data_IF_668827666923
#
_entry.id   IF_668827666923
#
_cell.length_a   1.000
_cell.length_b   1.000
_cell.length_c   1.000
_cell.angle_alpha   90.00
_cell.angle_beta   90.00
_cell.angle_gamma   90.00
#
_symmetry.space_group_name_H-M   'P 1'
#
loop_
_entity.id
_entity.type
_entity.pdbx_description
1 polymer ?
#
# COMPACT_ATOMS: atom_id res chain seq x y z
N UNK A 1 1.65 24.91 20.40
CA UNK A 1 2.79 25.50 20.53
C UNK A 1 3.97 24.74 20.13
N UNK A 2 4.70 24.33 19.09
CA UNK A 2 5.59 23.53 18.50
C UNK A 2 6.91 24.83 18.69
N UNK A 3 7.44 24.26 19.70
CA UNK A 3 8.72 24.97 20.20
C UNK A 3 9.71 24.89 19.28
N UNK A 4 10.42 25.61 18.44
CA UNK A 4 11.68 25.57 17.28
C UNK A 4 12.89 25.58 18.88
N UNK A 5 13.35 24.52 18.92
CA UNK A 5 14.29 24.43 19.13
C UNK A 5 15.47 24.59 18.47
N UNK A 6 15.92 25.78 18.68
CA UNK A 6 17.32 26.06 17.53
C UNK A 6 18.43 25.77 18.80
N UNK A 7 19.55 25.28 17.57
CA UNK A 7 20.79 25.02 17.90
C UNK A 7 21.22 25.63 16.73
N UNK A 8 22.89 26.19 17.53
CA UNK A 8 23.20 26.26 16.65
C UNK A 8 23.84 26.63 14.98
N UNK A 9 23.56 25.27 14.53
CA UNK A 9 23.97 24.96 13.22
C UNK A 9 23.05 24.29 12.44
N UNK A 10 21.88 24.68 12.24
CA UNK A 10 20.79 24.45 11.38
C UNK A 10 19.07 23.93 11.68
N UNK A 11 18.29 24.57 11.25
CA UNK A 11 16.85 24.08 11.43
C UNK A 11 16.51 22.79 11.68
N UNK A 12 16.56 22.37 13.01
CA UNK A 12 16.11 21.18 13.59
C UNK A 12 14.88 20.87 12.81
N UNK A 13 14.76 20.22 12.15
CA UNK A 13 13.43 19.36 11.79
C UNK A 13 12.84 18.45 12.66
N UNK A 14 11.45 18.78 12.63
CA UNK A 14 11.06 17.59 13.03
C UNK A 14 11.21 16.00 13.53
N UNK A 15 11.75 15.59 12.07
CA UNK A 15 12.30 14.48 11.81
C UNK A 15 13.57 13.69 12.64
N UNK A 16 13.80 14.71 13.36
CA UNK A 16 15.18 14.83 14.21
C UNK A 16 14.10 14.21 15.65
N UNK A 17 13.40 14.11 15.58
CA UNK A 17 12.89 14.31 17.42
C UNK A 17 12.23 12.89 16.83
N UNK A 18 12.82 11.95 18.12
CA UNK A 18 11.99 10.75 18.88
C UNK A 18 10.88 10.42 18.71
N UNK A 19 9.82 11.06 18.84
CA UNK A 19 8.75 11.31 19.14
C UNK A 19 7.60 11.25 17.70
N UNK A 20 8.08 12.47 16.78
CA UNK A 20 7.79 12.66 15.76
C UNK A 20 7.98 11.13 14.65
N UNK A 21 9.23 10.60 14.70
CA UNK A 21 9.94 9.27 14.41
C UNK A 21 8.82 8.05 14.88
N UNK A 22 8.14 8.08 15.90
CA UNK A 22 7.17 7.54 17.17
C UNK A 22 5.72 7.52 15.96
N UNK A 23 5.63 8.53 15.71
CA UNK A 23 4.32 8.95 15.23
C UNK A 23 4.09 8.19 13.89
N UNK A 24 5.06 9.20 13.39
CA UNK A 24 5.17 8.81 11.54
C UNK A 24 5.30 6.84 11.83
N UNK A 25 5.99 6.11 12.38
CA UNK A 25 5.73 4.98 12.71
C UNK A 25 4.87 3.86 12.90
N UNK A 26 3.96 4.90 14.25
CA UNK A 26 2.99 4.13 14.42
C UNK A 26 1.70 4.70 13.26
N UNK A 27 1.57 5.62 12.86
CA UNK A 27 1.02 6.04 11.52
C UNK A 27 1.00 4.90 10.33
N UNK A 28 2.32 4.65 10.10
CA UNK A 28 2.95 3.54 9.45
C UNK A 28 2.52 2.17 9.46
N UNK A 29 2.35 1.97 10.68
CA UNK A 29 2.13 0.42 11.28
C UNK A 29 0.91 0.12 11.47
N UNK A 30 0.35 1.07 12.54
CA UNK A 30 -0.79 0.98 12.74
C UNK A 30 -2.06 1.23 12.03
N UNK A 31 -2.03 2.06 10.87
CA UNK A 31 -2.80 2.68 10.09
C UNK A 31 -3.71 3.65 10.43
N UNK A 32 -2.90 4.41 11.66
CA UNK A 32 -3.14 5.53 11.85
C UNK A 32 -3.22 6.69 10.53
N UNK A 33 -4.20 8.30 10.75
CA UNK A 33 -3.59 9.06 9.43
C UNK A 33 -2.29 9.91 9.48
N UNK A 34 -1.61 9.58 8.51
CA UNK A 34 -0.25 9.68 9.17
C UNK A 34 -0.38 11.54 9.53
N UNK A 35 -0.14 11.69 10.60
CA UNK A 35 0.76 13.57 11.19
C UNK A 35 1.27 14.33 10.13
N UNK A 36 1.79 13.58 8.62
CA UNK A 36 2.51 14.32 7.50
C UNK A 36 2.34 15.50 7.33
N UNK A 37 1.05 15.73 7.33
CA UNK A 37 0.48 17.13 6.66
C UNK A 37 0.26 18.10 7.96
N UNK A 38 0.17 17.36 9.43
CA UNK A 38 0.29 18.19 10.52
C UNK A 38 1.33 18.36 11.03
N UNK A 39 2.09 17.82 11.13
CA UNK A 39 3.75 17.87 11.23
C UNK A 39 4.98 18.60 10.61
N UNK A 40 4.77 18.11 9.68
CA UNK A 40 5.65 18.66 8.78
C UNK A 40 4.85 19.37 7.58
N UNK A 41 4.34 20.14 7.46
CA UNK A 41 3.28 21.08 6.65
C UNK A 41 3.78 22.17 5.76
N UNK A 42 4.77 22.68 7.11
CA UNK A 42 5.86 23.80 6.62
C UNK A 42 7.24 24.18 5.92
N UNK A 43 7.55 22.50 5.37
CA UNK A 43 8.58 22.28 4.95
C UNK A 43 8.42 22.94 3.41
N UNK A 44 9.40 23.34 2.92
CA UNK A 44 9.85 22.87 1.42
C UNK A 44 9.96 21.77 0.70
N UNK A 45 9.26 21.77 -0.20
CA UNK A 45 9.88 20.41 -1.27
C UNK A 45 10.55 20.06 -0.89
N UNK A 46 11.31 20.71 -1.35
CA UNK A 46 13.14 20.25 -1.52
C UNK A 46 14.24 19.82 -0.79
N UNK A 47 13.51 20.43 0.72
CA UNK A 47 13.38 20.37 2.34
C UNK A 47 13.05 19.21 2.63
N UNK A 48 12.34 18.97 2.74
CA UNK A 48 11.24 17.90 2.47
C UNK A 48 12.06 16.26 2.49
N UNK A 49 12.48 16.21 0.76
CA UNK A 49 13.27 14.88 0.15
C UNK A 49 14.55 14.82 0.98
N UNK A 50 15.19 15.89 0.91
CA UNK A 50 16.50 16.25 1.76
C UNK A 50 16.54 15.57 3.12
N UNK A 51 15.67 15.66 3.93
CA UNK A 51 14.97 15.40 5.52
C UNK A 51 14.87 13.87 5.41
N UNK A 52 13.52 13.33 4.19
CA UNK A 52 13.45 11.99 4.79
C UNK A 52 14.75 10.96 4.17
N UNK A 53 15.58 11.72 3.07
CA UNK A 53 16.37 10.51 2.76
C UNK A 53 17.30 10.54 3.78
N UNK A 54 17.83 11.56 4.68
CA UNK A 54 18.51 11.53 6.15
C UNK A 54 17.98 11.06 7.22
N UNK A 55 16.89 10.55 7.41
CA UNK A 55 16.14 9.86 8.62
C UNK A 55 16.47 8.72 8.96
N UNK A 56 17.37 8.89 10.05
CA UNK A 56 18.01 7.83 11.16
C UNK A 56 17.64 7.74 12.39
N UNK A 57 16.96 6.58 12.73
CA UNK A 57 15.99 6.86 14.04
C UNK A 57 17.43 6.74 15.57
N UNK A 58 18.44 6.20 14.76
CA UNK A 58 19.62 6.02 15.62
C UNK A 58 20.22 7.72 16.12
N UNK A 59 20.08 8.77 15.48
CA UNK A 59 20.52 9.85 15.41
C UNK A 59 19.16 11.13 16.09
N UNK A 60 18.00 10.55 15.98
CA UNK A 60 17.12 10.70 17.14
C UNK A 60 17.03 11.47 17.99
N UNK A 61 16.47 12.36 18.74
CA UNK A 61 16.70 12.87 19.76
C UNK A 61 15.73 13.21 20.71
N UNK A 62 15.42 13.07 21.76
CA UNK A 62 14.64 13.32 22.72
C UNK A 62 15.27 14.11 24.18
N UNK A 63 14.03 15.18 24.82
CA UNK A 63 14.61 15.85 26.26
C UNK A 63 14.67 14.90 27.29
N UNK A 64 13.60 13.84 26.81
CA UNK A 64 13.86 12.49 27.92
C UNK A 64 14.23 11.50 27.36
N UNK A 65 15.28 10.93 27.80
CA UNK A 65 16.56 9.89 26.97
C UNK A 65 15.61 8.73 27.80
N UNK A 66 14.81 8.56 29.00
CA UNK A 66 14.24 7.46 29.23
C UNK A 66 12.77 6.81 28.23
N UNK A 67 12.48 8.26 27.86
CA UNK A 67 11.24 8.14 26.86
C UNK A 67 11.99 7.43 25.49
N UNK A 68 13.20 8.21 25.20
CA UNK A 68 13.70 8.12 23.96
C UNK A 68 14.09 5.78 24.08
N UNK A 69 14.72 6.09 24.97
CA UNK A 69 15.16 4.44 24.47
C UNK A 69 13.92 3.36 24.77
N UNK A 70 13.05 3.58 25.44
CA UNK A 70 11.43 3.06 25.55
C UNK A 70 10.77 3.47 24.04
N UNK A 71 10.84 4.45 23.72
CA UNK A 71 10.15 4.33 22.09
C UNK A 71 11.49 3.66 21.32
N UNK A 72 12.71 3.79 21.27
CA UNK A 72 13.71 2.97 19.76
C UNK A 72 13.32 1.44 20.48
N UNK A 73 13.01 0.98 21.90
CA UNK A 73 12.69 -0.56 22.00
C UNK A 73 11.55 -0.71 21.39
N UNK A 74 10.49 0.41 21.53
CA UNK A 74 8.75 -0.15 20.51
C UNK A 74 9.00 -0.37 19.04
N UNK A 75 10.06 0.96 18.58
CA UNK A 75 10.11 0.68 17.10
C UNK A 75 11.09 -0.54 16.73
N UNK A 76 11.66 -1.35 17.44
CA UNK A 76 12.48 -2.40 17.12
C UNK A 76 11.52 -3.67 17.76
N UNK A 77 10.77 -3.83 18.51
CA UNK A 77 9.90 -5.00 18.81
C UNK A 77 9.95 -6.29 18.19
N UNK A 78 9.37 -5.54 16.68
CA UNK A 78 8.74 -6.97 15.90
C UNK A 78 10.36 -7.54 14.92
N UNK A 79 11.27 -7.58 15.48
CA UNK A 79 12.87 -8.22 15.10
C UNK A 79 13.32 -7.80 13.78
N UNK A 80 12.40 -6.30 14.27
CA UNK A 80 13.56 -5.30 12.88
C UNK A 80 14.32 -4.75 13.64
N UNK A 81 15.64 -4.81 12.51
CA UNK A 81 16.91 -3.95 12.49
C UNK A 81 16.80 -2.47 12.42
N UNK A 82 17.67 -1.86 12.99
CA UNK A 82 17.71 -0.13 12.41
C UNK A 82 17.50 -0.15 11.08
N UNK A 83 18.26 -0.43 10.11
CA UNK A 83 18.45 -0.54 8.96
C UNK A 83 16.68 -0.51 8.15
N UNK A 84 15.77 -1.65 8.67
CA UNK A 84 15.02 -2.00 8.09
C UNK A 84 13.48 -0.79 8.87
N UNK A 85 13.85 -0.40 9.63
CA UNK A 85 12.70 0.88 10.46
C UNK A 85 13.27 2.00 9.46
N UNK A 86 14.15 2.36 9.87
CA UNK A 86 14.99 3.45 8.95
C UNK A 86 14.18 3.43 7.24
N UNK A 87 14.59 2.55 6.83
CA UNK A 87 13.95 1.75 5.02
C UNK A 87 12.38 2.25 5.36
N UNK A 88 11.57 1.83 6.13
CA UNK A 88 10.53 2.04 5.67
C UNK A 88 9.65 3.21 6.41
N UNK A 89 10.67 3.73 6.81
CA UNK A 89 10.11 5.23 7.46
C UNK A 89 10.34 6.42 6.38
N UNK A 90 11.44 6.14 5.32
CA UNK A 90 12.04 6.75 4.51
C UNK A 90 10.93 6.46 3.57
N UNK A 91 10.49 5.16 2.76
CA UNK A 91 9.64 4.79 2.40
C UNK A 91 8.13 5.44 2.36
N UNK A 92 8.02 5.60 3.79
CA UNK A 92 6.71 6.04 4.20
C UNK A 92 6.55 7.52 3.56
N UNK A 93 7.18 8.19 4.30
CA UNK A 93 7.58 9.82 3.93
C UNK A 93 8.18 10.00 2.23
N UNK A 94 8.37 9.28 1.62
CA UNK A 94 8.87 9.09 -0.50
C UNK A 94 7.46 9.09 -0.79
N UNK A 95 6.96 7.87 -0.44
CA UNK A 95 5.82 7.66 -1.50
C UNK A 95 4.34 7.77 -0.66
N UNK A 96 4.51 8.47 0.65
CA UNK A 96 3.13 8.93 1.04
C UNK A 96 1.52 8.56 0.75
N UNK A 97 1.96 7.18 1.45
CA UNK A 97 0.90 5.94 1.21
C UNK A 97 -0.37 6.43 1.92
N UNK A 98 -1.48 6.07 1.27
CA UNK A 98 -2.82 5.36 1.86
C UNK A 98 -2.90 4.98 3.20
N UNK A 99 -3.26 5.10 4.31
CA UNK A 99 -4.01 3.77 5.54
C UNK A 99 -5.54 3.39 5.79
N UNK A 100 -5.62 2.07 5.80
CA UNK A 100 -7.00 1.78 5.83
C UNK A 100 -7.89 1.25 6.86
N UNK A 101 -6.82 2.01 8.22
CA UNK A 101 -7.14 1.60 9.62
C UNK A 101 -8.95 1.14 9.84
N UNK A 102 -9.31 1.81 9.55
CA UNK A 102 -11.02 2.07 9.64
C UNK A 102 -11.62 0.90 8.72
N UNK A 103 -11.33 0.28 7.50
CA UNK A 103 -11.60 -0.37 6.94
C UNK A 103 -11.37 -2.18 7.46
N UNK A 104 -10.09 -2.02 7.80
CA UNK A 104 -9.72 -3.08 8.50
C UNK A 104 -10.39 -3.26 9.67
N UNK A 105 -10.27 -2.47 10.68
CA UNK A 105 -11.11 -2.69 11.98
C UNK A 105 -12.37 -3.25 11.73
N UNK A 106 -13.61 -2.18 10.59
CA UNK A 106 -15.23 -2.39 11.34
C UNK A 106 -15.23 -3.97 10.69
N UNK A 107 -14.56 -4.72 9.56
CA UNK A 107 -15.29 -5.76 8.91
C UNK A 107 -14.65 -6.96 9.01
N UNK A 108 -14.32 -7.96 9.87
CA UNK A 108 -13.67 -8.83 9.96
C UNK A 108 -14.25 -10.35 11.35
N UNK A 109 -15.53 -9.97 11.95
CA UNK A 109 -16.32 -11.13 12.21
C UNK A 109 -16.70 -11.75 11.80
N UNK A 110 -16.96 -13.67 12.05
CA UNK A 110 -17.92 -13.93 11.57
C UNK A 110 -17.76 -14.12 9.76
N UNK A 111 -16.70 -14.37 8.90
CA UNK A 111 -16.97 -14.11 7.24
C UNK A 111 -16.12 -15.80 7.01
N UNK A 112 -16.97 -16.37 6.18
CA UNK A 112 -16.79 -17.88 5.76
C UNK A 112 -15.74 -17.53 4.87
N UNK A 113 -14.65 -18.01 5.09
CA UNK A 113 -13.04 -18.09 3.91
C UNK A 113 -12.69 -19.07 3.29
N UNK A 114 -13.62 -20.45 3.49
CA UNK A 114 -12.98 -21.47 2.97
C UNK A 114 -13.22 -21.26 1.36
N UNK A 115 -14.36 -21.40 0.85
CA UNK A 115 -14.55 -20.62 -0.56
C UNK A 115 -13.62 -19.59 -1.39
N UNK A 116 -13.36 -18.84 -0.58
CA UNK A 116 -12.00 -17.92 -0.64
C UNK A 116 -10.99 -18.31 -1.14
N UNK A 117 -10.43 -19.44 -0.31
CA UNK A 117 -9.34 -20.26 0.08
C UNK A 117 -9.41 -21.27 -1.13
N UNK A 118 -10.09 -21.54 -1.12
CA UNK A 118 -10.48 -22.77 -2.60
C UNK A 118 -10.23 -21.90 -3.83
N UNK A 119 -10.94 -21.09 -4.15
CA UNK A 119 -11.05 -20.08 -5.19
C UNK A 119 -9.45 -19.77 -5.21
N UNK A 120 -8.38 -19.38 -4.14
CA UNK A 120 -7.51 -18.79 -4.54
C UNK A 120 -6.38 -20.17 -4.85
N UNK A 121 -7.01 -21.34 -4.48
CA UNK A 121 -5.60 -22.55 -3.94
C UNK A 121 -6.34 -23.51 -5.52
N UNK A 122 -7.32 -23.60 -6.23
CA UNK A 122 -8.12 -24.29 -7.36
C UNK A 122 -6.52 -23.83 -8.26
N UNK A 123 -6.66 -24.98 -9.35
CA UNK A 123 -5.76 -25.08 -9.98
C UNK A 123 -3.87 -25.43 -9.41
N UNK A 124 -3.42 -26.62 -10.36
CA UNK A 124 -2.34 -27.14 -10.17
C UNK A 124 -0.48 -26.18 -9.81
N UNK A 125 -1.19 -24.46 -11.16
CA UNK A 125 -0.09 -23.81 -11.38
C UNK A 125 0.51 -23.06 -10.67
N UNK A 126 1.19 -22.67 -9.85
CA UNK A 126 1.96 -21.73 -9.18
C UNK A 126 1.96 -20.06 -9.63
N UNK A 127 1.20 -20.23 -10.76
CA UNK A 127 0.67 -19.17 -12.18
C UNK A 127 -0.11 -18.53 -11.56
N UNK A 128 -0.13 -17.11 -11.56
CA UNK A 128 -1.05 -16.14 -11.82
C UNK A 128 -2.51 -15.92 -11.63
N UNK A 129 -2.96 -15.66 -10.33
CA UNK A 129 -4.62 -15.90 -10.11
C UNK A 129 -5.17 -14.69 -10.00
N UNK A 130 -6.08 -14.50 -10.82
CA UNK A 130 -7.09 -13.43 -10.71
C UNK A 130 -8.43 -14.33 -10.34
N UNK A 131 -8.76 -13.69 -8.86
CA UNK A 131 -10.35 -13.74 -8.59
C UNK A 131 -10.81 -12.53 -8.47
N UNK A 132 -12.22 -12.82 -9.19
CA UNK A 132 -13.18 -11.50 -9.55
C UNK A 132 -14.39 -11.53 -8.43
N UNK A 133 -14.51 -11.06 -7.26
CA UNK A 133 -15.75 -10.86 -6.66
C UNK A 133 -16.70 -9.80 -7.32
N UNK A 134 -17.70 -10.22 -7.21
CA UNK A 134 -18.63 -9.55 -7.87
C UNK A 134 -19.86 -9.82 -6.58
N UNK A 135 -20.96 -9.03 -6.12
CA UNK A 135 -21.90 -8.85 -5.44
C UNK A 135 -23.10 -7.69 -5.37
N UNK A 136 -24.12 -8.00 -5.10
CA UNK A 136 -25.15 -6.83 -4.89
C UNK A 136 -24.45 -5.52 -3.64
N UNK A 137 -24.97 -4.39 -3.54
CA UNK A 137 -25.21 -4.06 -2.24
C UNK A 137 -25.19 -4.67 -0.85
N UNK A 138 -24.47 -4.30 -0.22
CA UNK A 138 -24.49 -4.78 0.98
C UNK A 138 -24.17 -6.13 1.43
N UNK A 139 -23.75 -6.96 0.08
CA UNK A 139 -23.55 -8.20 -0.05
C UNK A 139 -22.38 -8.67 1.14
N UNK A 140 -21.84 -7.95 2.29
CA UNK A 140 -20.15 -8.32 2.72
C UNK A 140 -19.09 -8.18 2.01
N UNK A 141 -18.97 -7.93 0.57
CA UNK A 141 -17.79 -8.05 -0.04
C UNK A 141 -16.66 -7.29 0.13
N UNK A 142 -17.18 -5.87 0.95
CA UNK A 142 -15.48 -5.44 1.49
C UNK A 142 -15.45 -5.94 3.14
N UNK A 143 -16.15 -6.67 3.75
CA UNK A 143 -16.50 -7.70 4.80
C UNK A 143 -15.31 -8.41 3.91
N UNK A 144 -15.55 -9.32 3.32
CA UNK A 144 -14.86 -10.11 3.00
C UNK A 144 -13.39 -9.83 2.50
N UNK A 145 -13.11 -8.82 1.76
CA UNK A 145 -11.59 -8.36 1.41
C UNK A 145 -11.22 -7.83 2.66
N UNK A 146 -11.74 -7.11 3.47
CA UNK A 146 -11.08 -7.31 5.21
C UNK A 146 -11.00 -8.52 5.90
N UNK A 147 -11.41 -8.94 6.16
CA UNK A 147 -11.39 -10.49 6.61
C UNK A 147 -9.98 -11.25 5.89
N UNK A 148 -10.12 -11.03 4.43
CA UNK A 148 -9.02 -12.13 3.81
C UNK A 148 -7.33 -10.97 3.90
N UNK A 149 -7.38 -9.84 3.86
CA UNK A 149 -6.29 -9.10 4.29
C UNK A 149 -5.65 -9.36 6.10
N UNK A 150 -7.01 -9.45 6.92
CA UNK A 150 -6.51 -9.93 8.73
C UNK A 150 -6.01 -10.84 8.46
N UNK A 151 -6.40 -12.03 7.91
CA UNK A 151 -6.27 -13.32 8.17
C UNK A 151 -4.89 -13.87 7.86
N UNK A 152 -4.54 -13.18 5.83
CA UNK A 152 -3.49 -13.97 5.42
C UNK A 152 -2.05 -12.75 5.64
N UNK A 153 -2.91 -11.56 6.00
CA UNK A 153 -1.91 -10.65 6.62
C UNK A 153 -1.22 -10.91 8.15
N UNK A 154 -1.82 -11.15 9.28
CA UNK A 154 -1.53 -12.63 10.37
C UNK A 154 -0.37 -13.39 10.10
N UNK A 155 -0.76 -14.27 8.84
CA UNK A 155 0.61 -14.91 8.63
C UNK A 155 1.63 -14.45 8.15
N UNK A 156 1.78 -12.97 6.78
CA UNK A 156 2.62 -12.34 6.28
C UNK A 156 3.63 -11.98 7.49
N UNK A 157 2.55 -11.65 8.46
CA UNK A 157 3.32 -10.60 9.57
C UNK A 157 4.45 -11.18 10.52
N UNK A 158 4.96 -12.56 9.96
CA UNK A 158 5.96 -13.58 10.90
C UNK A 158 7.31 -13.08 10.19
N UNK A 159 8.62 -13.25 11.14
CA UNK A 159 9.75 -12.02 10.68
C UNK A 159 10.70 -13.20 9.40
N UNK A 160 10.14 -15.01 9.37
CA UNK A 160 10.24 -15.30 8.26
C UNK A 160 9.57 -15.28 6.73
N UNK A 161 8.70 -14.59 6.97
CA UNK A 161 7.30 -15.09 5.88
C UNK A 161 7.65 -14.16 4.71
N UNK A 162 7.31 -15.45 3.57
CA UNK A 162 7.57 -14.94 2.40
C UNK A 162 6.65 -14.50 1.67
N UNK A 163 5.34 -14.20 2.17
CA UNK A 163 4.29 -13.83 1.85
C UNK A 163 3.76 -12.44 1.90
N UNK A 164 3.45 -11.45 1.16
CA UNK A 164 2.90 -10.19 1.56
C UNK A 164 1.11 -10.29 1.07
N UNK A 165 1.00 -9.63 1.94
CA UNK A 165 -0.89 -9.01 1.29
C UNK A 165 -0.79 -7.82 1.16
N UNK A 166 -0.84 -7.12 0.08
CA UNK A 166 -0.97 -5.47 0.03
C UNK A 166 -2.43 -5.57 -0.61
N UNK A 167 -3.16 -4.43 -0.35
CA UNK A 167 -4.62 -3.57 -0.03
C UNK A 167 -4.66 -2.67 -0.78
N UNK A 168 -5.93 -2.21 -1.52
CA UNK A 168 -6.44 -1.06 -1.34
C UNK A 168 -8.07 -0.89 -1.57
N UNK A 169 -8.63 0.06 -0.64
CA UNK A 169 -10.07 0.21 -0.61
C UNK A 169 -10.23 1.55 -1.31
N UNK A 170 -10.59 1.47 -2.81
CA UNK A 170 -11.36 2.39 -3.47
C UNK A 170 -12.65 2.94 -2.90
N UNK A 171 -12.62 4.27 -2.97
CA UNK A 171 -13.91 5.13 -2.43
C UNK A 171 -14.57 6.15 -3.16
N UNK A 172 -15.17 5.83 -3.50
CA UNK A 172 -16.20 7.30 -3.79
C UNK A 172 -16.02 8.58 -3.16
N UNK A 173 -15.79 9.52 -3.35
CA UNK A 173 -16.19 10.95 -2.96
C UNK A 173 -14.95 11.52 -2.33
N UNK A 174 -13.45 10.37 -2.57
CA UNK A 174 -12.59 10.44 -2.00
C UNK A 174 -11.54 11.04 -3.14
N UNK A 175 -11.02 11.77 -3.35
CA UNK A 175 -9.44 12.29 -4.79
C UNK A 175 -9.00 11.20 -4.82
N UNK A 176 -8.48 11.12 -3.23
CA UNK A 176 -6.90 9.96 -3.81
C UNK A 176 -7.35 8.80 -3.69
N UNK A 177 -8.11 8.42 -2.91
CA UNK A 177 -8.66 6.65 -2.61
C UNK A 177 -9.32 6.47 -4.39
N UNK A 178 -9.27 7.24 -5.51
CA UNK A 178 -9.60 7.18 -6.54
C UNK A 178 -8.58 7.06 -8.04
N UNK A 179 -7.17 7.87 -7.27
CA UNK A 179 -5.87 8.07 -7.82
C UNK A 179 -5.24 7.07 -8.41
N UNK A 180 -5.08 6.55 -9.49
CA UNK A 180 -4.04 5.33 -9.53
C UNK A 180 -2.68 5.41 -9.21
N UNK A 181 -2.18 6.38 -9.43
CA UNK A 181 -0.48 6.80 -8.93
C UNK A 181 -0.96 6.67 -7.26
N UNK A 182 -1.79 7.05 -6.60
CA UNK A 182 -2.02 6.62 -5.00
C UNK A 182 -2.28 5.26 -4.66
N UNK A 183 -2.92 5.02 -5.31
CA UNK A 183 -3.01 2.98 -5.56
C UNK A 183 -1.84 2.66 -5.72
N UNK A 184 -0.22 3.02 -6.73
CA UNK A 184 0.59 2.30 -7.21
C UNK A 184 1.61 2.93 -5.84
N UNK A 185 1.25 4.26 -5.53
CA UNK A 185 2.18 4.37 -3.94
C UNK A 185 2.14 3.44 -2.89
N UNK A 186 0.94 3.41 -2.57
CA UNK A 186 0.51 2.73 -1.51
C UNK A 186 0.99 0.94 -1.86
N UNK A 187 0.59 0.40 -2.91
CA UNK A 187 1.19 -0.81 -2.89
C UNK A 187 2.38 -0.59 -2.92
N UNK A 188 3.18 0.17 -3.59
CA UNK A 188 4.77 -0.05 -3.45
C UNK A 188 5.42 0.07 -2.12
N UNK A 189 4.92 1.10 -1.35
CA UNK A 189 4.91 1.14 0.34
C UNK A 189 4.45 -0.07 0.99
N UNK A 190 3.77 -0.96 0.48
CA UNK A 190 3.12 -2.01 1.68
C UNK A 190 4.09 -2.96 1.12
N UNK A 191 4.87 -3.24 -0.37
CA UNK A 191 5.74 -4.03 -0.81
C UNK A 191 7.15 -4.39 -0.06
N UNK A 192 7.42 -2.67 -0.37
CA UNK A 192 8.33 -2.43 0.53
C UNK A 192 8.44 -2.66 2.11
N UNK A 193 7.42 -2.55 2.93
CA UNK A 193 7.17 -2.59 4.33
C UNK A 193 7.22 -4.54 4.43
N UNK A 194 6.59 -5.27 3.52
CA UNK A 194 6.88 -6.56 3.60
C UNK A 194 8.05 -7.29 3.33
N UNK A 195 9.13 -6.69 2.13
CA UNK A 195 9.98 -7.09 1.97
C UNK A 195 11.21 -6.06 2.06
N UNK A 196 11.92 -4.97 2.97
CA UNK A 196 12.41 -4.24 3.31
C UNK A 196 14.23 -4.59 3.09
N UNK A 197 14.20 -6.17 3.08
CA UNK A 197 16.08 -6.47 2.26
C UNK A 197 16.15 -6.43 1.06
N UNK A 198 14.66 -6.67 0.50
CA UNK A 198 14.80 -6.98 -0.97
C UNK A 198 14.84 -5.27 -1.69
N UNK A 199 14.17 -4.37 -1.09
CA UNK A 199 13.52 -3.27 -1.52
C UNK A 199 13.31 -1.67 -1.28
N UNK A 200 13.92 -2.17 0.02
CA UNK A 200 14.05 -0.86 0.64
C UNK A 200 15.35 -0.10 -0.19
N UNK A 201 16.50 -0.73 -0.37
CA UNK A 201 17.42 0.06 -1.55
C UNK A 201 17.13 0.78 -3.15
N UNK A 202 16.13 -0.15 -3.66
CA UNK A 202 15.71 0.29 -4.46
C UNK A 202 14.31 2.08 -4.43
N UNK A 203 13.62 1.77 -3.68
CA UNK A 203 12.98 3.03 -2.99
C UNK A 203 13.57 4.35 -2.79
N UNK A 204 14.81 4.25 -1.83
CA UNK A 204 15.75 4.54 -1.54
C UNK A 204 16.92 5.50 -2.53
N UNK A 205 16.64 4.80 -3.75
CA UNK A 205 17.46 5.22 -5.01
C UNK A 205 16.77 6.10 -5.97
N UNK A 206 15.18 5.74 -5.57
CA UNK A 206 14.66 6.46 -6.34
C UNK A 206 14.35 7.41 -6.00
N UNK A 207 14.21 8.00 -4.73
CA UNK A 207 14.32 9.43 -4.03
C UNK A 207 12.83 9.66 -4.01
N UNK A 208 11.97 10.50 -2.98
CA UNK A 208 11.15 11.28 -3.25
C UNK A 208 10.37 12.20 -4.25
N UNK A 209 11.72 13.06 -4.54
CA UNK A 209 12.14 13.94 -5.98
C UNK A 209 11.72 13.02 -7.03
N UNK A 210 12.05 11.48 -7.22
CA UNK A 210 11.25 10.91 -8.84
C UNK A 210 10.42 10.32 -8.38
N UNK A 211 10.08 10.00 -7.23
CA UNK A 211 8.38 9.37 -7.21
C UNK A 211 7.71 10.46 -7.47
N UNK A 212 7.32 11.57 -7.00
CA UNK A 212 6.46 12.88 -7.17
C UNK A 212 6.34 12.89 -8.31
N UNK A 213 7.62 13.10 -9.33
CA UNK A 213 7.57 12.98 -11.04
C UNK A 213 6.94 11.84 -11.51
N UNK A 214 7.03 10.68 -11.25
CA UNK A 214 5.69 10.29 -11.60
C UNK A 214 4.43 10.08 -11.83
N UNK A 215 3.68 10.65 -12.90
CA UNK A 215 2.32 11.49 -13.27
C UNK A 215 2.11 10.69 -14.21
N UNK A 216 2.63 9.80 -14.88
CA UNK A 216 1.71 9.04 -15.96
C UNK A 216 2.16 7.82 -15.19
N UNK A 217 0.83 7.00 -15.51
CA UNK A 217 0.39 5.89 -14.76
C UNK A 217 0.72 4.28 -15.52
N UNK A 218 1.72 4.55 -16.76
CA UNK A 218 2.56 3.61 -17.36
C UNK A 218 3.47 3.64 -16.21
N UNK A 219 4.25 4.66 -16.51
CA UNK A 219 5.30 5.07 -15.95
C UNK A 219 5.45 4.48 -13.97
N UNK A 220 4.94 5.00 -13.49
CA UNK A 220 4.46 4.81 -12.58
C UNK A 220 4.75 3.33 -11.98
N UNK A 221 3.34 2.38 -12.80
CA UNK A 221 3.13 1.18 -12.64
C UNK A 221 4.12 -0.22 -12.41
N UNK A 222 5.27 0.39 -14.03
CA UNK A 222 6.34 -0.21 -14.19
C UNK A 222 7.53 -0.10 -13.10
N UNK A 223 7.78 1.24 -12.44
CA UNK A 223 8.58 1.73 -11.57
C UNK A 223 8.22 1.60 -10.03
N UNK A 224 6.93 1.23 -9.49
CA UNK A 224 6.48 1.48 -8.15
C UNK A 224 5.97 -0.22 -8.28
N UNK A 225 5.89 -0.66 -9.00
CA UNK A 225 5.40 -1.84 -9.13
C UNK A 225 6.42 -3.07 -9.74
N UNK A 226 6.13 -2.95 -11.34
CA UNK A 226 6.69 -4.23 -12.01
C UNK A 226 8.28 -4.62 -11.31
N UNK A 227 9.02 -3.32 -11.31
CA UNK A 227 10.81 -3.37 -11.36
C UNK A 227 10.94 -4.04 -9.54
N UNK A 228 10.46 -3.51 -8.80
CA UNK A 228 9.94 -4.07 -7.14
C UNK A 228 9.73 -5.82 -7.38
N UNK A 229 8.62 -5.83 -8.03
CA UNK A 229 8.58 -7.22 -8.26
C UNK A 229 9.12 -8.05 -9.01
N UNK A 230 9.85 -7.89 -9.80
CA UNK A 230 10.61 -8.47 -10.31
C UNK A 230 12.55 -8.71 -9.71
N UNK A 231 12.54 -7.81 -8.74
CA UNK A 231 13.92 -8.02 -8.12
C UNK A 231 13.18 -9.20 -6.37
N UNK A 232 12.22 -9.18 -6.31
CA UNK A 232 11.88 -10.52 -5.54
C UNK A 232 12.57 -11.86 -6.07
N UNK A 233 12.75 -12.31 -4.97
CA UNK A 233 12.84 -14.06 -5.50
C UNK A 233 11.49 -14.89 -5.35
N UNK A 234 11.96 -15.44 -6.44
CA UNK A 234 10.51 -16.41 -6.80
C UNK A 234 9.99 -17.59 -5.98
N UNK A 235 10.28 -17.34 -4.89
CA UNK A 235 9.94 -17.95 -3.05
C UNK A 235 8.74 -17.11 -2.55
N UNK A 236 9.26 -15.35 -2.96
CA UNK A 236 8.44 -14.84 -2.51
C UNK A 236 6.84 -14.65 -3.06
N UNK A 237 6.01 -14.75 -2.29
CA UNK A 237 4.34 -14.42 -2.84
C UNK A 237 3.86 -13.42 -2.66
N UNK A 238 3.21 -12.63 -3.80
CA UNK A 238 2.39 -11.59 -3.33
C UNK A 238 0.67 -11.59 -3.45
N UNK A 239 0.12 -11.47 -2.61
CA UNK A 239 -1.41 -11.16 -2.60
C UNK A 239 -1.85 -10.10 -2.65
N UNK A 240 -2.45 -9.48 -4.37
CA UNK A 240 -2.61 -7.63 -3.80
C UNK A 240 -4.68 -7.75 -3.59
N UNK A 241 -5.40 -7.13 -2.93
CA UNK A 241 -6.44 -7.23 -2.47
C UNK A 241 -6.77 -5.70 -2.84
N UNK A 242 -7.25 -5.41 -3.83
CA UNK A 242 -8.33 -3.93 -4.37
C UNK A 242 -9.98 -4.28 -4.34
N UNK A 243 -10.58 -3.22 -3.13
CA UNK A 243 -12.07 -3.32 -3.26
C UNK A 243 -12.60 -2.19 -3.73
N UNK A 244 -13.52 -2.39 -3.93
CA UNK A 244 -14.77 -0.75 -4.64
C UNK A 244 -14.18 -0.38 -5.72
N UNK A 245 -13.72 -1.35 -6.83
CA UNK A 245 -13.21 -0.90 -8.08
C UNK A 245 -14.05 -0.34 -9.39
N UNK A 246 -15.39 -0.19 -8.66
CA UNK A 246 -16.28 0.37 -9.27
C UNK A 246 -16.61 1.66 -8.69
N UNK A 247 -16.11 2.21 -7.56
CA UNK A 247 -16.30 3.35 -7.32
C UNK A 247 -15.39 4.45 -7.68
N UNK A 248 -13.89 3.86 -8.56
CA UNK A 248 -13.20 4.63 -8.98
C UNK A 248 -13.38 5.58 -10.51
N UNK A 249 -14.41 5.32 -11.29
CA UNK A 249 -15.22 5.58 -12.36
C UNK A 249 -15.37 6.87 -12.75
N UNK A 250 -15.23 7.73 -13.54
CA UNK A 250 -15.25 8.91 -14.27
C UNK A 250 -15.94 7.92 -15.61
N UNK A 251 -17.75 8.49 -15.42
CA UNK A 251 -18.71 8.40 -16.34
C UNK A 251 -18.66 8.84 -18.22
N UNK A 252 -17.44 9.88 -18.44
CA UNK A 252 -17.67 10.81 -19.39
C UNK A 252 -16.90 9.75 -20.14
N UNK A 253 -15.93 8.86 -19.98
CA UNK A 253 -15.13 8.21 -21.06
C UNK A 253 -15.68 6.66 -21.54
N UNK A 254 -16.42 6.50 -22.06
CA UNK A 254 -16.93 5.03 -22.71
C UNK A 254 -16.50 5.53 -24.13
N UNK A 255 -15.11 5.44 -24.90
CA UNK A 255 -14.97 4.91 -26.06
C UNK A 255 -13.77 3.82 -26.49
N UNK A 256 -14.33 2.58 -26.57
CA UNK A 256 -13.61 1.73 -27.85
C UNK A 256 -12.48 1.33 -27.53
N UNK A 257 -11.83 0.71 -26.64
CA UNK A 257 -10.92 -0.61 -26.37
C UNK A 257 -11.64 -1.83 -26.24
N UNK A 258 -11.94 -2.19 -27.20
CA UNK A 258 -11.88 -4.08 -26.84
C UNK A 258 -11.20 -4.73 -27.73
N UNK A 259 -11.13 -5.90 -27.56
CA UNK A 259 -10.02 -7.25 -27.53
C UNK A 259 -8.37 -6.51 -27.03
N UNK A 260 -8.78 -7.40 -25.83
CA UNK A 260 -7.44 -8.85 -25.47
C UNK A 260 -8.27 -8.84 -23.96
N UNK A 261 -9.21 -8.35 -23.16
CA UNK A 261 -10.18 -8.31 -22.03
C UNK A 261 -11.29 -9.09 -21.92
N UNK A 262 -11.26 -10.30 -22.25
CA UNK A 262 -12.86 -11.34 -22.81
C UNK A 262 -13.11 -11.34 -20.59
N UNK A 263 -12.74 -10.97 -19.71
CA UNK A 263 -13.26 -10.92 -18.51
C UNK A 263 -13.25 -9.57 -17.72
N UNK A 264 -13.00 -8.54 -17.82
CA UNK A 264 -12.78 -7.24 -17.32
C UNK A 264 -14.35 -6.35 -17.57
N UNK A 265 -15.32 -5.99 -17.04
CA UNK A 265 -16.05 -5.13 -17.06
C UNK A 265 -15.76 -3.66 -18.14
N UNK A 266 -16.88 -3.07 -18.51
CA UNK A 266 -17.08 -2.00 -19.48
C UNK A 266 -16.72 -0.44 -18.87
N UNK A 267 -17.00 -0.82 -17.32
CA UNK A 267 -16.90 0.39 -16.35
C UNK A 267 -16.15 0.77 -16.00
N UNK A 268 -14.59 0.34 -15.95
CA UNK A 268 -13.41 1.29 -15.40
C UNK A 268 -12.60 2.06 -16.44
N UNK A 269 -11.98 3.28 -15.54
CA UNK A 269 -11.44 4.13 -16.47
C UNK A 269 -10.28 3.36 -17.25
N UNK A 270 -9.92 4.17 -18.52
CA UNK A 270 -9.00 3.59 -19.33
C UNK A 270 -7.70 3.14 -18.83
N UNK A 271 -7.50 4.32 -17.43
CA UNK A 271 -6.03 4.09 -17.39
C UNK A 271 -6.05 2.92 -15.90
N UNK A 272 -7.28 2.53 -15.36
CA UNK A 272 -6.83 1.85 -14.69
C UNK A 272 -7.17 0.08 -15.41
N UNK A 273 -7.91 0.11 -16.40
CA UNK A 273 -7.93 -1.23 -17.39
C UNK A 273 -6.54 -1.42 -17.84
N UNK A 274 -6.07 -0.48 -18.35
CA UNK A 274 -4.80 -1.01 -18.29
C UNK A 274 -3.78 -1.17 -17.33
N UNK A 275 -3.71 -0.77 -15.89
CA UNK A 275 -2.86 -1.01 -14.58
C UNK A 275 -3.58 -2.45 -14.54
N UNK A 276 -4.68 -2.83 -14.15
CA UNK A 276 -4.87 -4.17 -14.06
C UNK A 276 -4.56 -4.88 -15.42
N UNK A 277 -4.52 -5.21 -16.55
CA UNK A 277 -4.24 -5.86 -17.70
C UNK A 277 -2.46 -5.63 -17.26
N UNK A 278 -1.48 -4.90 -17.19
CA UNK A 278 -0.60 -4.74 -16.76
C UNK A 278 0.23 -5.80 -15.83
N UNK A 279 -0.87 -5.53 -14.78
CA UNK A 279 -0.90 -6.27 -13.14
C UNK A 279 -1.18 -8.01 -13.65
N UNK A 280 -1.77 -8.27 -14.51
CA UNK A 280 -2.12 -9.20 -14.88
C UNK A 280 -0.69 -10.43 -15.51
N UNK A 281 -0.05 -9.05 -16.39
CA UNK A 281 0.82 -9.38 -17.70
C UNK A 281 1.93 -9.77 -16.78
N UNK A 282 2.41 -9.18 -15.46
CA UNK A 282 3.49 -9.20 -14.67
C UNK A 282 3.70 -10.34 -14.35
N UNK A 283 5.30 -10.82 -14.57
CA UNK A 283 5.92 -12.28 -14.48
C UNK A 283 6.32 -12.27 -13.15
N UNK A 284 5.90 -11.75 -11.84
CA UNK A 284 6.56 -12.09 -10.60
C UNK A 284 4.96 -12.66 -9.49
N UNK A 285 3.91 -13.60 -10.57
CA UNK A 285 3.22 -14.45 -9.68
C UNK A 285 2.42 -13.66 -8.86
N UNK A 286 1.80 -12.59 -8.85
CA UNK A 286 0.50 -11.81 -7.80
C UNK A 286 -0.71 -12.57 -8.04
N UNK A 287 -0.94 -13.06 -6.93
CA UNK A 287 -2.46 -13.16 -6.53
C UNK A 287 -3.40 -12.12 -6.87
N UNK A 288 -4.07 -11.67 -7.60
CA UNK A 288 -4.42 -10.70 -7.59
C UNK A 288 -6.58 -10.92 -7.27
N UNK A 289 -7.04 -10.07 -5.98
CA UNK A 289 -8.05 -10.55 -5.54
C UNK A 289 -8.92 -8.87 -5.95
N UNK A 290 -9.75 -8.93 -7.39
CA UNK A 290 -10.22 -7.89 -7.28
C UNK A 290 -11.88 -7.68 -6.95
N UNK A 291 -12.63 -6.91 -6.05
CA UNK A 291 -13.90 -7.14 -5.74
C UNK A 291 -15.17 -5.63 -6.41
N UNK A 292 -15.62 -5.98 -6.66
CA UNK A 292 -16.91 -4.92 -7.47
C UNK A 292 -18.30 -5.10 -7.21
N UNK A 293 -19.06 -3.81 -7.24
CA UNK A 293 -20.60 -3.78 -7.35
C UNK A 293 -21.27 -4.46 -8.11
N UNK A 294 -22.25 -5.33 -8.13
CA UNK A 294 -23.54 -5.49 -9.39
C UNK A 294 -24.53 -3.78 -9.62
N UNK A 295 -25.12 -3.14 -10.19
CA UNK A 295 -25.96 -2.77 -10.32
C UNK A 295 -27.17 -3.19 -10.63
N UNK A 296 -28.33 -2.88 -9.65
CA UNK A 296 -29.61 -3.52 -10.05
C UNK A 296 -29.71 -3.87 -11.06
N UNK A 297 -29.34 -4.71 -12.11
CA UNK A 297 -30.42 -5.49 -13.18
C UNK A 297 -29.13 -6.13 -14.43
N UNK A 298 -30.22 -7.18 -15.03
CA UNK A 298 -29.54 -7.98 -16.16
C UNK A 298 -28.54 -8.99 -16.04
N UNK A 299 -29.13 -10.04 -16.88
CA UNK A 299 -29.49 -11.72 -15.98
C UNK A 299 -28.21 -12.45 -15.57
N UNK A 300 -28.69 -13.60 -15.26
CA UNK A 300 -28.14 -14.92 -14.58
C UNK A 300 -26.45 -15.50 -15.74
N UNK A 301 -25.84 -14.88 -15.36
CA UNK A 301 -24.22 -15.51 -15.58
C UNK A 301 -23.54 -15.60 -14.81
N UNK A 302 -23.63 -16.61 -13.96
CA UNK A 302 -22.40 -16.93 -12.92
C UNK A 302 -21.51 -17.79 -14.38
N UNK A 303 -19.93 -17.42 -14.29
CA UNK A 303 -18.93 -18.19 -14.55
C UNK A 303 -18.21 -18.64 -13.74
N UNK A 304 -18.39 -19.75 -12.53
CA UNK A 304 -17.04 -19.95 -11.77
C UNK A 304 -15.77 -20.60 -12.45
#
# INVERSE_FOLDING_TARGET
>A
MVDSVQSANGIITPLVRTWCLFELWTSTVMGSPPMTDVAFGSLAFQDWNKQIMRLDITTSKSQDLAAQERILRELLRSNQSVLQVNAILRAAGSLKPIFFKTELEGLAEDVEMEAMYDAMSRGNDMVRKLVWIQGNEGAGKSTLCSAVVKDLGAAASQAESKQAVLHFFVRQGDSNRRNPIMLLRTMAFQLCSAFPEDLADYFLRMGPASIERLLDVNEAFTDLLVRPLRKLSHEKRVCIVIDGLDEGLNPEKHSSLEMEMEGLPDTFSQELKEMLVMMWKCYANPVLLLVKQMAQELPQYVRM
#
